data_IF_161991809992
#
_entry.id   IF_161991809992
#
_cell.length_a   1.000
_cell.length_b   1.000
_cell.length_c   1.000
_cell.angle_alpha   90.00
_cell.angle_beta   90.00
_cell.angle_gamma   90.00
#
_symmetry.space_group_name_H-M   'P 1'
#
loop_
_entity.id
_entity.type
_entity.pdbx_description
1 polymer ?
#
# COMPACT_ATOMS: atom_id res chain seq x y z
N UNK A 1 -17.05 -40.80 10.07
CA UNK A 1 -15.69 -40.32 8.92
C UNK A 1 -15.86 -38.76 8.47
N UNK A 2 -16.49 -37.62 8.81
CA UNK A 2 -16.91 -36.27 8.12
C UNK A 2 -15.98 -35.58 9.79
N UNK A 3 -16.53 -36.02 10.90
CA UNK A 3 -16.03 -35.37 12.10
C UNK A 3 -14.43 -35.68 12.44
N UNK A 4 -13.80 -36.52 11.85
CA UNK A 4 -12.70 -37.19 11.83
C UNK A 4 -11.78 -35.79 11.12
N UNK A 5 -12.42 -35.96 9.38
CA UNK A 5 -11.77 -34.77 8.74
C UNK A 5 -11.67 -33.49 9.20
N UNK A 6 -12.87 -32.68 9.55
CA UNK A 6 -12.94 -31.71 10.61
C UNK A 6 -12.32 -31.22 11.36
N UNK A 7 -12.01 -32.21 12.04
CA UNK A 7 -11.18 -32.26 13.32
C UNK A 7 -9.26 -32.17 12.66
N UNK A 8 -9.11 -33.04 11.57
CA UNK A 8 -7.69 -32.88 10.92
C UNK A 8 -7.78 -31.42 10.52
N UNK A 9 -8.69 -30.78 10.14
CA UNK A 9 -8.75 -29.61 9.18
C UNK A 9 -8.52 -28.26 10.44
N UNK A 10 -9.04 -28.18 11.63
CA UNK A 10 -8.98 -27.55 12.48
C UNK A 10 -7.62 -27.31 12.89
N UNK A 11 -6.62 -28.90 12.92
CA UNK A 11 -4.93 -28.82 13.83
C UNK A 11 -4.37 -28.53 13.06
N UNK A 12 -4.37 -28.45 11.68
CA UNK A 12 -3.44 -28.34 10.32
C UNK A 12 -3.01 -27.21 10.53
N UNK A 13 -1.82 -26.34 10.83
CA UNK A 13 -1.43 -25.12 10.66
C UNK A 13 -0.76 -24.77 9.22
N UNK A 14 -1.21 -25.98 8.10
CA UNK A 14 -0.26 -25.64 7.10
C UNK A 14 -1.68 -24.83 6.13
N UNK A 15 -1.17 -23.63 5.35
CA UNK A 15 -1.81 -22.92 4.64
C UNK A 15 -2.00 -23.78 3.48
N UNK A 16 -1.83 -24.61 2.70
CA UNK A 16 -1.68 -25.15 1.74
C UNK A 16 -1.21 -24.42 0.36
N UNK A 17 -1.38 -24.71 -0.85
CA UNK A 17 0.18 -23.94 -1.83
C UNK A 17 -0.88 -22.92 -2.16
N UNK A 18 -2.51 -22.98 -2.57
CA UNK A 18 -3.52 -21.83 -2.71
C UNK A 18 -3.19 -20.48 -1.81
N UNK A 19 -3.13 -21.30 -0.17
CA UNK A 19 -3.04 -20.01 0.78
C UNK A 19 -1.90 -19.64 1.12
N UNK A 20 -0.80 -20.11 0.33
CA UNK A 20 0.16 -19.07 0.30
C UNK A 20 0.70 -18.21 -0.51
N UNK A 21 -0.18 -18.64 -2.05
CA UNK A 21 -0.33 -17.91 -2.95
C UNK A 21 -1.03 -16.38 -2.70
N UNK A 22 -2.20 -16.89 -1.66
CA UNK A 22 -3.14 -15.85 -1.21
C UNK A 22 -2.45 -14.89 -0.41
N UNK A 23 -1.53 -15.61 0.70
CA UNK A 23 -0.70 -14.61 1.50
C UNK A 23 0.14 -13.89 0.97
N UNK A 24 1.16 -14.19 -0.03
CA UNK A 24 2.18 -13.83 -1.27
C UNK A 24 1.28 -12.34 -1.92
N UNK A 25 0.13 -12.47 -2.10
CA UNK A 25 -0.54 -11.45 -3.33
C UNK A 25 -0.73 -10.24 -1.92
N UNK A 26 -1.39 -11.09 -1.14
CA UNK A 26 -2.05 -9.43 0.63
C UNK A 26 -0.49 -9.16 0.44
N UNK A 27 0.71 -9.77 0.59
CA UNK A 27 1.77 -9.81 1.09
C UNK A 27 2.74 -8.17 -0.18
N UNK A 28 2.13 -8.61 -1.23
CA UNK A 28 2.84 -7.49 -2.45
C UNK A 28 1.82 -6.62 -2.67
N UNK A 29 1.07 -6.37 -2.18
CA UNK A 29 0.07 -5.27 -1.64
C UNK A 29 0.30 -4.38 -0.77
N UNK A 30 0.43 -5.24 0.56
CA UNK A 30 1.49 -4.38 1.80
C UNK A 30 2.30 -3.60 1.53
N UNK A 31 3.76 -4.22 0.17
CA UNK A 31 4.76 -3.35 0.07
C UNK A 31 4.48 -2.93 -0.51
N UNK A 32 3.59 -2.65 -1.64
CA UNK A 32 2.96 -1.40 -2.78
C UNK A 32 2.14 -0.44 -1.53
N UNK A 33 1.73 -0.39 -0.51
CA UNK A 33 0.68 0.21 0.26
C UNK A 33 1.79 0.79 1.10
N UNK A 34 3.04 0.51 1.57
CA UNK A 34 4.41 1.04 2.51
C UNK A 34 5.05 1.51 1.78
N UNK A 35 5.35 1.37 0.74
CA UNK A 35 6.30 2.09 -0.60
C UNK A 35 5.62 3.40 -0.76
N UNK A 36 4.93 3.66 -1.04
CA UNK A 36 3.87 4.88 -1.75
C UNK A 36 3.36 5.65 -0.36
N UNK A 37 2.88 5.19 0.90
CA UNK A 37 2.23 5.98 1.97
C UNK A 37 3.57 6.07 2.77
N UNK A 38 4.07 5.15 3.32
CA UNK A 38 5.37 5.06 4.53
C UNK A 38 6.55 5.77 3.87
N UNK A 39 6.90 5.06 3.17
CA UNK A 39 8.51 5.15 2.75
C UNK A 39 8.81 6.24 1.82
N UNK A 40 7.18 6.70 0.70
CA UNK A 40 7.35 7.45 0.10
C UNK A 40 7.26 8.74 0.69
N UNK A 41 6.61 8.54 1.45
CA UNK A 41 6.19 10.17 2.37
C UNK A 41 7.59 10.47 3.00
N UNK A 42 8.74 9.84 3.50
CA UNK A 42 9.95 10.34 4.12
C UNK A 42 10.97 10.57 2.67
N UNK A 43 10.70 10.04 1.61
CA UNK A 43 12.09 9.81 0.79
C UNK A 43 11.69 11.17 -0.33
N UNK A 44 10.26 11.52 -0.87
CA UNK A 44 9.80 11.96 -1.56
C UNK A 44 9.99 13.83 -1.63
N UNK A 45 9.61 14.30 -0.53
CA UNK A 45 10.04 15.50 -0.04
C UNK A 45 11.27 16.02 0.09
N UNK A 46 12.30 14.95 0.22
CA UNK A 46 13.66 15.45 0.22
C UNK A 46 13.51 15.64 -1.56
N UNK A 47 13.63 14.60 -2.48
CA UNK A 47 13.57 14.90 -3.42
C UNK A 47 13.04 15.94 -4.16
N UNK A 48 12.01 16.22 -3.76
CA UNK A 48 11.49 17.44 -4.80
C UNK A 48 11.79 18.57 -3.95
N UNK A 49 12.44 18.72 -3.35
CA UNK A 49 13.12 19.96 -2.42
C UNK A 49 14.61 19.99 -3.05
N UNK A 50 15.08 19.03 -3.21
CA UNK A 50 16.46 19.27 -3.95
C UNK A 50 16.24 19.28 -5.92
N UNK A 51 14.81 18.87 -6.83
CA UNK A 51 14.87 18.94 -8.12
C UNK A 51 14.09 20.05 -8.42
N UNK A 52 13.30 20.94 -7.50
CA UNK A 52 12.55 22.26 -7.84
C UNK A 52 12.91 23.56 -6.75
N UNK A 53 14.15 23.16 -5.68
CA UNK A 53 14.46 24.20 -4.90
C UNK A 53 13.14 24.38 -3.88
N UNK A 54 12.61 23.68 -3.65
CA UNK A 54 11.16 24.03 -2.60
C UNK A 54 11.54 23.57 -1.22
N UNK A 55 10.66 24.29 -0.37
CA UNK A 55 11.12 24.08 1.04
C UNK A 55 10.89 22.73 1.31
N UNK A 56 11.54 21.74 2.32
CA UNK A 56 11.49 20.44 2.67
C UNK A 56 11.14 20.29 3.95
N UNK A 57 10.40 21.12 4.50
CA UNK A 57 9.61 21.19 5.55
C UNK A 57 8.29 21.36 5.41
N UNK A 58 8.65 22.21 4.20
CA UNK A 58 6.84 22.43 3.78
C UNK A 58 5.96 21.27 3.49
N UNK A 59 7.39 20.45 2.60
CA UNK A 59 6.80 19.34 1.83
C UNK A 59 6.42 17.83 2.93
N UNK A 60 7.65 18.25 3.65
CA UNK A 60 7.18 16.67 4.77
C UNK A 60 5.98 17.48 5.89
N UNK A 61 5.59 18.71 5.95
CA UNK A 61 4.53 19.13 6.70
C UNK A 61 3.16 18.33 5.73
N UNK A 62 3.04 18.60 4.62
CA UNK A 62 1.82 17.45 4.14
C UNK A 62 1.36 16.42 4.52
N UNK A 63 2.66 15.48 4.75
CA UNK A 63 2.56 14.31 5.60
C UNK A 63 1.49 13.85 6.51
N UNK A 64 1.29 15.21 7.57
CA UNK A 64 0.03 15.02 8.29
C UNK A 64 -1.11 14.95 7.61
N UNK A 65 -1.72 16.24 7.29
CA UNK A 65 -3.29 16.36 6.74
C UNK A 65 -3.21 14.94 5.68
N UNK A 66 -2.09 14.15 4.62
CA UNK A 66 -2.27 13.51 3.36
C UNK A 66 -2.74 12.57 4.46
N UNK A 67 -1.69 12.08 5.70
CA UNK A 67 -2.44 10.75 6.53
C UNK A 67 -3.67 11.08 7.00
N UNK A 68 -3.80 12.03 7.63
CA UNK A 68 -5.40 12.02 7.78
C UNK A 68 -6.64 11.62 6.82
N UNK A 69 -6.32 12.13 5.80
CA UNK A 69 -6.89 11.88 4.74
C UNK A 69 -6.94 10.49 4.29
N UNK A 70 -5.96 10.14 4.31
CA UNK A 70 -5.65 8.22 4.33
C UNK A 70 -6.43 7.56 5.14
N UNK A 71 -6.83 8.01 6.90
CA UNK A 71 -7.62 7.70 7.49
C UNK A 71 -9.21 7.81 6.94
N UNK A 72 -9.76 8.98 6.78
CA UNK A 72 -11.00 8.98 6.19
C UNK A 72 -11.29 7.94 4.65
N UNK A 73 -10.29 7.45 3.97
CA UNK A 73 -10.39 6.78 3.02
C UNK A 73 -10.43 5.30 3.75
N UNK A 74 -9.70 5.03 4.28
CA UNK A 74 -9.67 3.48 5.38
C UNK A 74 -11.36 3.42 5.85
N UNK A 75 -12.02 4.71 6.30
CA UNK A 75 -13.27 4.28 6.56
C UNK A 75 -14.44 4.19 5.70
N UNK A 76 -14.02 4.92 4.24
CA UNK A 76 -15.15 4.65 3.42
C UNK A 76 -14.89 3.83 2.73
N UNK A 77 -13.38 3.03 2.50
CA UNK A 77 -13.10 2.11 1.63
C UNK A 77 -13.54 0.23 2.55
N UNK A 78 -13.27 0.47 4.00
CA UNK A 78 -13.64 -0.44 5.18
C UNK A 78 -14.81 -0.75 5.01
N UNK A 79 -16.03 0.50 4.42
CA UNK A 79 -17.65 0.16 4.46
C UNK A 79 -17.38 -0.35 3.09
N UNK A 80 -17.09 -0.11 1.76
CA UNK A 80 -17.05 -0.09 0.72
C UNK A 80 -16.78 -1.81 0.67
N UNK A 81 -15.96 -2.34 1.22
CA UNK A 81 -15.20 -3.47 1.33
C UNK A 81 -16.37 -4.81 1.51
N UNK A 82 -17.02 -4.20 2.58
CA UNK A 82 -17.99 -5.57 2.68
C UNK A 82 -19.46 -5.35 1.74
N UNK A 83 -19.70 -4.16 1.22
CA UNK A 83 -20.50 -4.51 -0.12
C UNK A 83 -20.40 -4.80 -1.61
N UNK A 84 -18.87 -4.78 -1.74
CA UNK A 84 -18.16 -4.67 -2.87
C UNK A 84 -17.14 -5.88 -2.95
N UNK A 85 -16.52 -6.79 -3.95
CA UNK A 85 -15.84 -8.00 -4.06
C UNK A 85 -14.50 -7.03 -3.44
N UNK A 86 -13.62 -8.06 -2.48
CA UNK A 86 -11.95 -7.22 -2.21
C UNK A 86 -11.63 -6.82 -3.64
N UNK A 87 -11.29 -8.10 -4.39
CA UNK A 87 -10.47 -7.91 -5.38
C UNK A 87 -10.63 -7.05 -6.57
N UNK A 88 -11.88 -6.90 -6.74
CA UNK A 88 -12.01 -5.38 -7.67
C UNK A 88 -12.03 -3.78 -6.98
N UNK A 89 -11.98 -3.83 -5.71
CA UNK A 89 -11.87 -2.68 -4.98
C UNK A 89 -10.37 -3.00 -4.86
N UNK A 90 -9.78 -3.90 -4.74
CA UNK A 90 -7.85 -3.49 -4.15
C UNK A 90 -7.63 -3.01 -5.98
N UNK A 91 -7.98 -3.69 -6.72
CA UNK A 91 -7.71 -3.54 -8.60
C UNK A 91 -7.66 -2.32 -9.07
N UNK A 92 -8.88 -1.73 -8.38
CA UNK A 92 -9.51 -0.34 -8.59
C UNK A 92 -8.31 0.36 -8.14
N UNK A 93 -9.04 0.69 -6.90
CA UNK A 93 -7.78 1.43 -6.02
C UNK A 93 -6.35 1.43 -6.24
N UNK A 94 -5.79 0.24 -6.85
CA UNK A 94 -4.48 0.29 -6.99
C UNK A 94 -3.71 1.01 -8.09
N UNK A 95 -4.98 0.89 -9.50
CA UNK A 95 -4.71 1.84 -10.72
C UNK A 95 -4.83 3.19 -10.18
N UNK A 96 -6.00 3.62 -9.50
CA UNK A 96 -5.89 4.80 -9.80
C UNK A 96 -4.65 5.38 -8.89
N UNK A 97 -4.27 4.39 -8.09
CA UNK A 97 -3.15 5.07 -7.07
C UNK A 97 -1.65 5.03 -7.82
N UNK A 98 -1.56 3.85 -8.83
CA UNK A 98 -0.24 4.09 -9.55
C UNK A 98 -0.45 5.19 -10.26
N UNK A 99 -1.61 5.15 -10.92
CA UNK A 99 -1.76 6.67 -12.21
C UNK A 99 -1.53 8.15 -11.15
N UNK A 100 -2.26 8.31 -9.77
CA UNK A 100 -1.44 9.54 -9.01
C UNK A 100 -0.49 9.54 -8.83
N UNK A 101 0.63 8.30 -8.81
CA UNK A 101 1.49 8.31 -8.08
C UNK A 101 2.57 8.89 -9.50
N UNK A 102 2.26 7.87 -10.95
CA UNK A 102 3.00 8.71 -11.72
C UNK A 102 3.08 10.19 -11.76
N UNK A 103 1.31 10.50 -11.93
CA UNK A 103 1.61 12.07 -12.16
C UNK A 103 2.52 12.26 -11.19
N UNK A 104 2.86 12.81 -9.43
CA UNK A 104 3.02 13.23 -9.00
C UNK A 104 4.37 13.91 -8.99
N UNK A 105 5.18 12.82 -9.56
CA UNK A 105 6.73 12.90 -10.71
C UNK A 105 6.80 14.07 -11.04
N UNK A 106 5.45 14.67 -12.16
CA UNK A 106 5.25 15.51 -13.19
C UNK A 106 4.47 17.05 -12.45
N UNK A 107 4.22 17.20 -11.46
CA UNK A 107 3.76 18.36 -10.42
C UNK A 107 4.27 19.48 -10.62
N UNK A 108 3.87 20.56 -10.76
CA UNK A 108 4.98 21.84 -11.40
C UNK A 108 4.79 22.69 -9.82
N UNK A 109 3.49 22.46 -8.72
CA UNK A 109 3.25 23.28 -7.88
C UNK A 109 3.34 22.59 -6.31
N UNK A 110 3.59 23.13 -5.62
CA UNK A 110 3.45 22.51 -4.23
C UNK A 110 1.76 22.30 -3.86
N UNK A 111 1.20 23.23 -4.36
CA UNK A 111 -0.46 23.05 -4.08
C UNK A 111 -0.90 21.50 -4.30
N UNK A 112 -0.04 21.28 -6.09
CA UNK A 112 -0.81 20.01 -6.97
C UNK A 112 0.05 19.29 -5.93
N UNK A 113 0.90 19.02 -5.38
CA UNK A 113 1.94 18.14 -4.74
C UNK A 113 1.00 17.69 -3.48
N UNK A 114 0.70 18.50 -3.39
CA UNK A 114 -0.18 18.71 -1.89
C UNK A 114 -1.86 17.61 -2.37
N UNK A 115 -2.11 18.44 -2.39
CA UNK A 115 -3.89 17.75 -3.44
C UNK A 115 -3.35 15.94 -3.73
N UNK A 116 -2.33 16.07 -4.76
CA UNK A 116 -2.11 14.59 -5.48
C UNK A 116 -1.67 13.50 -4.09
N UNK A 117 -0.60 14.07 -3.38
CA UNK A 117 -0.14 12.66 -2.02
C UNK A 117 -1.58 12.81 -0.99
N UNK A 118 -2.15 13.40 -0.90
CA UNK A 118 -3.98 13.61 -0.38
C UNK A 118 -4.50 12.65 -0.93
N UNK A 119 -5.06 12.74 -2.25
CA UNK A 119 -5.47 11.86 -3.15
C UNK A 119 -4.67 10.29 -3.16
N UNK A 120 -3.48 10.09 -3.23
CA UNK A 120 -3.04 8.99 -3.62
C UNK A 120 -3.23 8.29 -2.20
N UNK A 121 -3.48 8.97 -0.40
CA UNK A 121 -3.26 8.02 0.77
C UNK A 121 -4.75 7.46 1.17
N UNK A 122 -5.51 8.43 0.01
CA UNK A 122 -7.15 8.14 0.23
C UNK A 122 -7.23 6.70 -0.65
N UNK A 123 -6.73 6.47 -1.61
CA UNK A 123 -6.96 5.70 -2.34
C UNK A 123 -5.97 4.47 -2.60
N UNK A 124 -4.91 4.78 -1.53
CA UNK A 124 -3.75 3.53 -1.52
C UNK A 124 -4.31 2.89 0.14
N UNK A 125 -5.29 3.87 0.70
CA UNK A 125 -6.31 2.73 1.44
C UNK A 125 -6.59 1.95 1.58
N UNK A 126 -7.66 1.82 0.12
CA UNK A 126 -8.90 0.86 -0.28
C UNK A 126 -7.98 -0.26 -0.53
N UNK A 127 -6.60 -0.71 -1.39
CA UNK A 127 -6.09 -1.84 -1.36
C UNK A 127 -5.38 -1.95 0.08
N UNK A 128 -4.36 -1.34 0.63
CA UNK A 128 -3.77 -1.33 1.91
C UNK A 128 -4.37 -1.80 3.01
N UNK A 129 -5.51 -0.88 3.74
CA UNK A 129 -5.89 -1.14 4.98
C UNK A 129 -7.02 -1.60 4.44
N UNK A 130 -8.03 -1.61 3.98
CA UNK A 130 -9.40 -2.50 3.58
C UNK A 130 -9.43 -3.60 2.72
N UNK A 131 -8.59 -4.02 1.88
CA UNK A 131 -8.97 -4.91 1.13
C UNK A 131 -7.82 -6.00 1.64
N UNK A 132 -6.87 -5.59 2.16
CA UNK A 132 -5.81 -6.59 2.64
C UNK A 132 -6.65 -7.29 4.11
N UNK A 133 -6.92 -6.95 4.86
CA UNK A 133 -7.33 -7.88 5.85
C UNK A 133 -8.59 -8.23 5.50
N UNK A 134 -9.68 -7.84 4.75
CA UNK A 134 -10.84 -8.79 4.34
C UNK A 134 -9.90 -9.66 3.11
N UNK A 135 -9.18 -9.90 2.99
CA UNK A 135 -9.07 -10.74 1.44
C UNK A 135 -8.22 -12.11 2.75
N UNK A 136 -7.32 -11.76 3.68
CA UNK A 136 -6.92 -12.82 4.86
C UNK A 136 -8.03 -13.13 5.50
N UNK A 137 -9.22 -12.38 5.96
CA UNK A 137 -10.23 -12.39 6.73
C UNK A 137 -11.37 -13.67 5.77
N UNK A 138 -11.49 -13.47 4.55
CA UNK A 138 -12.14 -14.16 3.73
C UNK A 138 -11.27 -15.94 3.19
N UNK A 139 -10.29 -15.20 3.19
CA UNK A 139 -9.68 -17.02 2.76
C UNK A 139 -9.10 -17.90 4.36
N UNK A 140 -8.71 -16.93 5.47
CA UNK A 140 -8.20 -17.73 6.32
C UNK A 140 -9.03 -17.49 7.93
N UNK A 141 -10.44 -18.16 8.09
CA UNK A 141 -11.69 -17.03 8.87
C UNK A 141 -10.72 -17.84 10.69
N UNK A 142 -9.98 -18.90 10.16
CA UNK A 142 -9.53 -19.17 11.74
C UNK A 142 -8.17 -19.22 11.78
N UNK A 143 -7.91 -18.59 10.85
CA UNK A 143 -6.05 -18.78 11.07
C UNK A 143 -5.76 -17.30 10.44
N UNK A 144 -6.86 -16.52 10.24
CA UNK A 144 -6.27 -14.70 10.15
C UNK A 144 -5.13 -13.81 10.53
N UNK A 145 -4.99 -14.34 12.00
CA UNK A 145 -3.73 -13.55 12.48
C UNK A 145 -2.86 -13.70 12.40
N UNK A 146 -2.43 -15.40 12.27
CA UNK A 146 -1.18 -16.06 11.37
C UNK A 146 -0.84 -15.44 10.10
N UNK A 147 -2.05 -15.60 9.32
CA UNK A 147 -2.15 -15.37 8.39
C UNK A 147 -1.76 -13.87 7.45
N UNK A 148 -2.10 -13.17 8.56
CA UNK A 148 -2.27 -11.54 8.32
C UNK A 148 -0.82 -11.16 8.96
N UNK A 149 -0.19 -11.73 9.76
CA UNK A 149 1.45 -11.51 10.53
C UNK A 149 2.44 -11.36 9.42
N UNK A 150 1.79 -12.77 8.24
CA UNK A 150 3.16 -13.45 7.50
C UNK A 150 2.38 -11.90 6.18
N UNK A 151 1.21 -11.83 5.84
CA UNK A 151 1.17 -10.55 4.85
C UNK A 151 1.45 -9.45 5.43
N UNK A 152 1.34 -9.24 6.58
CA UNK A 152 2.39 -7.82 6.99
C UNK A 152 3.48 -7.40 6.99
N UNK A 153 4.63 -8.95 6.45
CA UNK A 153 6.10 -8.17 6.31
C UNK A 153 6.06 -7.83 5.16
N UNK A 154 5.27 -7.60 3.93
CA UNK A 154 5.25 -7.06 3.06
C UNK A 154 5.82 -5.28 3.48
N UNK A 155 5.56 -5.00 4.14
CA UNK A 155 5.77 -3.40 4.70
C UNK A 155 7.38 -3.26 5.23
N UNK A 156 7.83 -4.19 6.29
CA UNK A 156 9.41 -3.61 6.29
C UNK A 156 9.85 -4.51 5.47
N UNK A 157 9.37 -5.25 4.47
CA UNK A 157 9.82 -5.84 3.33
C UNK A 157 10.36 -4.68 2.32
N UNK A 158 9.15 -3.66 1.86
CA UNK A 158 9.38 -2.73 1.23
C UNK A 158 10.12 -1.46 1.94
N UNK A 159 10.07 -0.84 3.20
CA UNK A 159 11.17 0.01 3.46
C UNK A 159 12.59 -0.62 3.13
N UNK A 160 12.91 -2.22 3.42
CA UNK A 160 14.52 -2.11 2.97
C UNK A 160 14.64 -2.18 1.41
N UNK A 161 13.35 -2.84 0.91
CA UNK A 161 13.92 -3.06 -0.67
C UNK A 161 13.84 -1.70 -1.31
N UNK A 162 12.62 -1.10 -1.10
CA UNK A 162 12.16 0.44 -2.06
C UNK A 162 13.05 1.16 -1.94
N UNK A 163 13.13 1.47 -0.69
CA UNK A 163 14.16 3.05 -0.54
C UNK A 163 15.62 2.72 -1.15
N UNK A 164 15.98 2.01 -1.24
CA UNK A 164 17.21 1.59 -1.69
C UNK A 164 17.47 1.72 -3.08
N UNK A 165 16.21 0.67 -3.60
CA UNK A 165 15.94 0.86 -5.05
C UNK A 165 15.39 2.41 -5.85
N UNK A 166 14.82 3.33 -5.07
CA UNK A 166 13.92 4.20 -5.42
C UNK A 166 15.12 4.85 -5.26
N UNK A 167 15.64 5.22 -4.28
CA UNK A 167 17.21 6.30 -4.21
C UNK A 167 18.33 5.87 -4.99
N UNK A 168 18.31 4.75 -5.74
CA UNK A 168 19.16 4.31 -6.97
C UNK A 168 18.34 4.93 -8.19
N UNK A 169 17.37 4.40 -8.54
CA UNK A 169 16.46 5.29 -9.45
C UNK A 169 16.48 6.71 -9.29
N UNK A 170 16.05 7.51 -8.39
CA UNK A 170 16.35 8.86 -8.27
C UNK A 170 17.69 9.52 -8.73
N UNK A 171 18.97 9.08 -7.91
CA UNK A 171 20.19 9.27 -8.47
C UNK A 171 20.78 9.43 -9.52
N UNK A 172 19.96 8.50 -10.74
CA UNK A 172 20.55 7.59 -11.76
C UNK A 172 19.56 8.09 -13.10
N UNK A 173 18.48 8.26 -12.93
CA UNK A 173 17.15 8.59 -13.91
C UNK A 173 16.46 9.56 -13.57
N UNK A 174 16.85 10.78 -12.63
CA UNK A 174 16.13 11.92 -12.23
C UNK A 174 14.88 11.58 -11.80
N UNK A 175 13.74 12.47 -11.06
CA UNK A 175 12.98 12.50 -10.41
C UNK A 175 11.25 11.70 -11.44
N UNK A 176 11.38 12.66 -12.76
CA UNK A 176 10.24 12.35 -13.57
C UNK A 176 10.32 10.99 -14.11
N UNK A 177 11.40 10.41 -14.08
CA UNK A 177 11.84 9.00 -14.49
C UNK A 177 11.94 7.88 -13.32
N UNK A 178 11.90 8.47 -12.28
CA UNK A 178 11.97 7.22 -11.06
C UNK A 178 10.63 7.22 -10.68
N UNK A 179 9.41 7.99 -10.77
CA UNK A 179 8.30 8.14 -10.38
C UNK A 179 7.49 7.03 -12.04
N UNK A 180 7.84 7.41 -12.96
CA UNK A 180 7.04 6.54 -14.34
C UNK A 180 7.30 5.03 -14.60
N UNK A 181 8.71 4.68 -13.89
CA UNK A 181 9.35 3.14 -14.42
C UNK A 181 8.70 2.40 -12.30
#
# INVERSE_FOLDING_TARGET
METKKLSKSLTDNRFGGWGWSMIFYTMILYFFYAAITTDGMNLIPSAFAEAHGWDANTLLSVATPAGLVGLVGGFVFGRLVIKTKPKNMSAVTLIITGVLYALLGMVPSVALYTIDLMLICFFASGFGTAACPAFIANWFPRKKGIALGWATMGAPISSSAFVAGFAVLLATKGIRTAFVI
#
